data_IF_521088234119
#
_entry.id   IF_521088234119
#
_cell.length_a   1.000
_cell.length_b   1.000
_cell.length_c   1.000
_cell.angle_alpha   90.00
_cell.angle_beta   90.00
_cell.angle_gamma   90.00
#
_symmetry.space_group_name_H-M   'P 1'
#
loop_
_entity.id
_entity.type
_entity.pdbx_description
1 polymer ?
#
# COMPACT_ATOMS: atom_id res chain seq x y z
N UNK A 1 -0.61 -14.36 19.47
CA UNK A 1 0.88 -13.69 19.55
C UNK A 1 1.14 -12.71 18.91
N UNK A 2 2.00 -11.50 19.60
CA UNK A 2 2.39 -10.02 18.72
C UNK A 2 2.68 -10.79 17.90
N UNK A 3 2.52 -10.01 16.54
CA UNK A 3 3.39 -10.00 14.88
C UNK A 3 4.92 -9.01 15.11
N UNK A 4 6.15 -9.88 14.86
CA UNK A 4 7.43 -8.77 15.20
C UNK A 4 7.14 -8.78 13.25
N UNK A 5 6.28 -7.26 13.09
CA UNK A 5 6.77 -6.90 11.87
C UNK A 5 8.37 -6.54 11.46
N UNK A 6 8.44 -6.15 10.18
CA UNK A 6 9.52 -5.82 9.84
C UNK A 6 9.73 -4.19 9.62
N UNK A 7 10.79 -3.28 10.59
CA UNK A 7 10.75 -1.93 10.40
C UNK A 7 10.24 -1.16 9.31
N UNK A 8 10.91 -1.71 8.03
CA UNK A 8 10.69 -1.01 6.69
C UNK A 8 8.98 -1.26 6.16
N UNK A 9 8.29 -2.59 7.09
CA UNK A 9 7.02 -2.70 6.65
C UNK A 9 6.28 -1.53 7.22
N UNK A 10 7.05 -1.45 8.74
CA UNK A 10 6.16 0.01 9.76
C UNK A 10 5.90 1.02 9.08
N UNK A 11 7.57 1.58 8.78
CA UNK A 11 7.80 2.87 8.06
C UNK A 11 6.64 3.22 6.64
N UNK A 12 6.71 2.18 5.80
CA UNK A 12 5.82 2.23 4.58
C UNK A 12 4.09 2.10 5.22
N UNK A 13 3.66 1.56 5.68
CA UNK A 13 2.62 1.32 6.54
C UNK A 13 2.42 3.03 7.12
N UNK A 14 2.92 3.27 7.81
CA UNK A 14 2.93 4.99 8.56
C UNK A 14 3.00 5.76 7.67
N UNK A 15 4.10 6.10 6.50
CA UNK A 15 3.83 6.81 5.15
C UNK A 15 2.14 6.85 4.41
N UNK A 16 1.22 5.87 4.54
CA UNK A 16 -0.48 5.87 4.54
C UNK A 16 -1.02 6.27 5.63
N UNK A 17 -0.51 6.53 6.90
CA UNK A 17 -1.16 6.50 7.88
C UNK A 17 -1.75 5.18 8.98
N UNK A 18 -0.98 4.51 8.33
CA UNK A 18 -1.38 2.95 9.12
C UNK A 18 -0.57 2.76 10.31
N UNK A 19 -0.90 2.51 11.35
CA UNK A 19 -0.10 1.94 12.35
C UNK A 19 -0.71 0.90 13.60
N UNK A 20 -0.58 -0.21 12.75
CA UNK A 20 -0.53 -1.40 13.03
C UNK A 20 -0.43 -1.88 14.27
N UNK A 21 -1.09 -2.29 15.21
CA UNK A 21 -0.69 -2.84 16.54
C UNK A 21 0.14 -3.90 16.25
N UNK A 22 0.53 -4.64 17.47
CA UNK A 22 1.43 -6.04 17.39
C UNK A 22 0.31 -7.20 16.98
N UNK A 23 -0.79 -7.33 17.65
CA UNK A 23 -1.59 -8.08 17.41
C UNK A 23 -2.94 -8.10 16.21
N UNK A 24 -2.09 -6.65 15.24
CA UNK A 24 -3.17 -6.92 14.15
C UNK A 24 -2.41 -7.66 13.09
N UNK A 25 -3.40 -8.41 12.64
CA UNK A 25 -2.87 -9.45 11.45
C UNK A 25 -2.65 -8.78 9.85
N UNK A 26 -1.32 -9.04 9.59
CA UNK A 26 -0.88 -9.00 8.48
C UNK A 26 -1.87 -9.05 7.23
N UNK A 27 -2.62 -9.74 7.03
CA UNK A 27 -3.58 -9.65 6.07
C UNK A 27 -4.59 -8.88 6.57
N UNK A 28 -5.02 -8.56 7.19
CA UNK A 28 -5.75 -7.00 7.63
C UNK A 28 -5.15 -5.58 7.03
N UNK A 29 -4.07 -5.74 7.58
CA UNK A 29 -3.13 -4.53 6.79
C UNK A 29 -2.90 -4.62 5.57
N UNK A 30 -2.47 -5.78 4.75
CA UNK A 30 -2.73 -5.86 3.17
C UNK A 30 -3.72 -5.72 2.54
N UNK A 31 -4.95 -5.37 3.12
CA UNK A 31 -6.16 -5.35 2.54
C UNK A 31 -6.49 -3.84 2.69
N UNK A 32 -6.01 -3.29 3.96
CA UNK A 32 -6.14 -1.67 4.40
C UNK A 32 -5.64 -1.21 3.19
N UNK A 33 -4.05 -1.45 2.84
CA UNK A 33 -3.49 -0.63 1.76
C UNK A 33 -3.88 -1.14 0.84
N UNK A 34 -4.50 -1.85 0.18
CA UNK A 34 -4.93 -2.54 -0.79
C UNK A 34 -6.51 -1.44 -1.03
N UNK A 35 -7.34 -1.29 -0.58
CA UNK A 35 -8.60 -0.36 -0.53
C UNK A 35 -8.06 1.25 -0.57
N UNK A 36 -6.90 1.51 0.28
CA UNK A 36 -6.21 2.80 0.07
C UNK A 36 -5.67 2.73 -1.42
N UNK A 37 -4.74 2.29 -2.27
CA UNK A 37 -4.47 2.22 -3.03
C UNK A 37 -6.07 2.39 -4.50
N UNK A 38 -7.01 1.07 -4.36
CA UNK A 38 -8.15 1.20 -4.71
C UNK A 38 -8.55 2.39 -5.29
N UNK A 39 -8.90 3.74 -3.53
CA UNK A 39 -9.30 4.91 -3.61
C UNK A 39 -8.33 5.64 -4.59
N UNK A 40 -7.34 5.60 -3.90
CA UNK A 40 -6.55 6.55 -4.84
C UNK A 40 -6.18 6.49 -6.64
N UNK A 41 -6.50 5.15 -6.94
CA UNK A 41 -6.82 5.23 -8.61
C UNK A 41 -8.02 5.27 -9.03
N UNK A 42 -9.74 5.67 -7.72
CA UNK A 42 -10.89 6.47 -8.34
C UNK A 42 -10.62 7.88 -8.26
N UNK A 43 -9.66 8.43 -7.66
CA UNK A 43 -9.18 9.76 -7.30
C UNK A 43 -8.69 10.08 -8.54
N UNK A 44 -7.73 9.22 -9.41
CA UNK A 44 -6.92 9.81 -10.31
C UNK A 44 -7.33 9.15 -11.57
N UNK A 45 -8.60 8.42 -11.54
CA UNK A 45 -9.49 8.29 -12.67
C UNK A 45 -10.54 9.81 -13.12
N UNK A 46 -11.29 9.90 -11.51
CA UNK A 46 -11.68 10.96 -11.90
C UNK A 46 -11.35 12.47 -11.70
N UNK A 47 -10.21 12.45 -12.06
CA UNK A 47 -9.48 13.92 -12.41
C UNK A 47 -8.88 13.53 -13.72
N UNK A 48 -8.56 12.42 -14.25
CA UNK A 48 -8.80 12.32 -15.72
C UNK A 48 -10.20 12.77 -16.21
N UNK A 49 -11.01 12.30 -15.77
CA UNK A 49 -12.56 12.92 -16.41
C UNK A 49 -12.74 13.72 -16.08
N UNK A 50 -12.51 14.40 -14.92
CA UNK A 50 -12.33 15.96 -15.20
C UNK A 50 -11.43 17.20 -15.45
N UNK A 51 -10.69 16.10 -17.02
CA UNK A 51 -9.69 16.81 -17.70
C UNK A 51 -8.04 17.65 -17.37
N UNK A 52 -7.95 17.52 -15.75
CA UNK A 52 -7.03 17.96 -15.23
C UNK A 52 -5.77 17.18 -15.55
N UNK A 53 -5.83 16.18 -16.85
CA UNK A 53 -4.62 15.90 -17.70
C UNK A 53 -5.16 14.78 -18.78
N UNK A 54 -4.05 14.71 -19.72
CA UNK A 54 -4.39 14.32 -21.35
C UNK A 54 -4.30 12.48 -20.75
N UNK A 55 -5.34 12.56 -21.38
CA UNK A 55 -5.52 10.86 -21.09
C UNK A 55 -4.12 9.76 -21.62
N UNK A 56 -3.80 10.44 -21.99
CA UNK A 56 -2.23 9.45 -22.63
C UNK A 56 -1.11 9.33 -21.48
N UNK A 57 -1.04 10.29 -20.34
CA UNK A 57 -0.83 10.29 -18.87
C UNK A 57 -0.60 9.94 -18.31
N UNK A 58 -2.22 9.08 -18.33
CA UNK A 58 -2.48 8.12 -17.44
C UNK A 58 -2.44 6.87 -17.06
N UNK A 59 -2.06 6.11 -17.53
CA UNK A 59 -0.81 4.80 -17.39
C UNK A 59 0.76 5.38 -16.91
N UNK A 60 1.35 6.48 -17.03
CA UNK A 60 2.50 7.17 -16.74
C UNK A 60 2.14 7.55 -15.09
N UNK A 61 0.83 8.05 -14.72
CA UNK A 61 0.18 8.98 -13.17
C UNK A 61 0.18 6.90 -12.31
N UNK A 62 -0.99 6.34 -13.17
CA UNK A 62 -1.02 4.89 -12.59
C UNK A 62 0.36 4.44 -11.94
N UNK A 63 1.57 4.02 -13.00
CA UNK A 63 2.88 3.57 -12.37
C UNK A 63 3.34 4.40 -11.63
N UNK A 64 3.42 5.56 -11.41
CA UNK A 64 3.67 6.34 -10.40
C UNK A 64 3.36 6.36 -9.36
N UNK A 65 1.92 6.25 -8.64
CA UNK A 65 0.97 5.66 -8.21
C UNK A 65 1.25 4.27 -7.07
N UNK A 66 1.26 3.44 -8.47
CA UNK A 66 2.04 1.84 -7.93
C UNK A 66 3.35 2.38 -7.27
N UNK A 67 4.34 2.83 -7.40
CA UNK A 67 5.33 3.01 -6.81
C UNK A 67 5.32 3.83 -5.30
N UNK A 68 4.56 3.92 -5.29
CA UNK A 68 4.00 4.47 -4.09
C UNK A 68 3.55 3.57 -2.83
N UNK A 69 3.05 2.30 -3.41
CA UNK A 69 2.52 0.99 -2.62
C UNK A 69 3.46 0.12 -2.83
N UNK A 70 4.87 -0.22 -2.26
CA UNK A 70 5.84 -1.32 -2.61
C UNK A 70 5.07 -2.69 -1.89
N UNK A 71 4.34 -2.35 -0.50
CA UNK A 71 4.08 -3.12 0.02
C UNK A 71 2.33 -4.19 -0.80
N UNK A 72 2.14 -3.66 -2.10
CA UNK A 72 1.50 -4.19 -2.27
C UNK A 72 2.30 -5.85 -3.65
N UNK A 73 3.35 -5.36 -3.70
CA UNK A 73 4.12 -6.23 -4.29
C UNK A 73 5.30 -7.13 -3.63
N UNK A 74 5.12 -6.95 -2.32
CA UNK A 74 5.88 -8.08 -1.11
C UNK A 74 4.79 -8.66 -0.68
N UNK A 75 4.89 -10.07 -1.23
CA UNK A 75 4.23 -11.21 0.08
C UNK A 75 4.02 -10.97 1.32
N UNK A 76 3.15 -11.17 1.84
CA UNK A 76 2.60 -10.91 3.39
C UNK A 76 3.67 -12.21 4.38
N UNK A 77 3.89 -12.71 4.30
CA UNK A 77 4.49 -13.58 4.49
C UNK A 77 6.01 -13.11 5.11
N UNK A 78 6.57 -12.45 4.24
CA UNK A 78 7.85 -11.52 4.40
C UNK A 78 7.65 -10.04 5.11
N UNK A 79 6.33 -9.97 5.42
CA UNK A 79 5.90 -8.41 6.17
C UNK A 79 6.55 -8.43 7.61
N UNK A 80 6.40 -9.71 8.03
CA UNK A 80 7.28 -10.30 9.81
C UNK A 80 8.77 -10.62 9.97
N UNK A 81 9.23 -10.46 10.61
CA UNK A 81 10.47 -10.82 10.56
C UNK A 81 10.43 -12.62 11.11
N UNK A 82 9.70 -13.18 10.93
CA UNK A 82 10.17 -14.54 11.23
C UNK A 82 11.52 -15.09 11.92
N UNK A 83 11.06 -15.15 13.14
CA UNK A 83 12.73 -15.39 13.99
C UNK A 83 13.49 -16.66 13.35
N UNK A 84 14.30 -17.29 12.79
CA UNK A 84 14.15 -18.76 12.31
C UNK A 84 14.40 -19.58 13.81
N UNK A 85 14.18 -20.78 13.57
CA UNK A 85 13.94 -21.45 15.01
C UNK A 85 15.36 -21.55 15.53
#
# INVERSE_FOLDING_TARGET
MPHAYAQEVLEELARHGLQPLPETPTWFLRDAVRELYKYEIKVLKARLLGGEFPRHEYAGRVIGLRRRYPLLSVPVELWTRTSPP
#
